data_IF_091398751372
#
_entry.id   IF_091398751372
#
_cell.length_a   1.000
_cell.length_b   1.000
_cell.length_c   1.000
_cell.angle_alpha   90.00
_cell.angle_beta   90.00
_cell.angle_gamma   90.00
#
_symmetry.space_group_name_H-M   'P 1'
#
loop_
_entity.id
_entity.type
_entity.pdbx_description
1 polymer ?
#
# COMPACT_ATOMS: atom_id res chain seq x y z
N UNK A 1 -7.52 -12.72 -16.47
CA UNK A 1 -7.73 -11.53 -15.13
C UNK A 1 -7.22 -12.73 -14.09
N UNK A 2 -6.05 -12.06 -13.66
CA UNK A 2 -5.04 -12.77 -12.40
C UNK A 2 -5.71 -12.48 -11.13
N UNK A 3 -6.52 -13.56 -10.90
CA UNK A 3 -7.51 -13.71 -9.84
C UNK A 3 -6.45 -14.44 -8.61
N UNK A 4 -6.25 -13.11 -7.39
CA UNK A 4 -5.67 -13.42 -6.08
C UNK A 4 -6.35 -13.91 -5.21
N UNK A 5 -6.49 -14.87 -4.27
CA UNK A 5 -7.41 -15.22 -3.04
C UNK A 5 -6.61 -15.46 -2.27
N UNK A 6 -7.13 -15.06 -0.64
CA UNK A 6 -6.28 -15.97 0.53
C UNK A 6 -7.22 -16.36 1.15
N UNK A 7 -7.44 -17.80 2.05
CA UNK A 7 -8.16 -18.09 2.44
C UNK A 7 -8.26 -17.42 3.79
N UNK A 8 -9.62 -17.25 4.83
CA UNK A 8 -9.56 -16.29 5.64
C UNK A 8 -8.23 -16.18 7.09
N UNK A 9 -8.20 -17.44 7.64
CA UNK A 9 -7.15 -17.89 8.29
C UNK A 9 -6.02 -17.03 7.91
N UNK A 10 -5.35 -17.51 6.59
CA UNK A 10 -4.30 -16.37 6.04
C UNK A 10 -4.12 -15.10 5.70
N UNK A 11 -5.44 -14.71 5.26
CA UNK A 11 -5.43 -13.44 5.18
C UNK A 11 -5.41 -12.40 6.50
N UNK A 12 -6.18 -13.12 7.51
CA UNK A 12 -6.43 -12.66 8.92
C UNK A 12 -4.66 -12.50 9.78
N UNK A 13 -4.31 -13.45 9.49
CA UNK A 13 -2.78 -13.30 9.57
C UNK A 13 -1.44 -12.46 9.32
N UNK A 14 -1.85 -12.15 7.55
CA UNK A 14 -1.21 -11.49 7.08
C UNK A 14 -1.67 -9.78 7.32
N UNK A 15 -2.80 -9.39 7.72
CA UNK A 15 -3.36 -8.20 7.78
C UNK A 15 -2.95 -8.32 9.65
N UNK A 16 -2.64 -9.04 10.48
CA UNK A 16 -2.28 -8.74 11.78
C UNK A 16 -0.45 -8.57 11.94
N UNK A 17 0.12 -9.19 10.69
CA UNK A 17 1.47 -9.04 10.57
C UNK A 17 1.90 -7.90 9.86
N UNK A 18 1.07 -7.18 9.69
CA UNK A 18 1.09 -5.24 9.21
C UNK A 18 1.07 -5.59 7.40
N UNK A 19 0.74 -6.20 6.62
CA UNK A 19 1.25 -6.40 5.74
C UNK A 19 0.23 -5.44 4.76
N UNK A 20 0.97 -4.48 4.22
CA UNK A 20 0.05 -3.03 3.40
C UNK A 20 -0.86 -3.79 2.12
N UNK A 21 -0.31 -5.31 1.43
CA UNK A 21 -0.83 -5.25 0.42
C UNK A 21 -2.21 -5.72 0.82
N UNK A 22 -2.49 -6.35 2.07
CA UNK A 22 -3.48 -7.17 2.19
C UNK A 22 -4.42 -6.20 2.72
N UNK A 23 -4.18 -5.26 3.71
CA UNK A 23 -4.51 -3.60 4.20
C UNK A 23 -5.17 -3.18 2.91
N UNK A 24 -4.59 -3.03 1.53
CA UNK A 24 -4.51 -2.23 0.51
C UNK A 24 -6.06 -3.11 -0.15
N UNK A 25 -6.11 -4.24 -0.61
CA UNK A 25 -7.16 -5.21 -0.75
C UNK A 25 -8.66 -5.01 -0.23
N UNK A 26 -7.97 -4.79 1.80
CA UNK A 26 -9.51 -4.84 2.46
C UNK A 26 -10.13 -3.58 2.33
N UNK A 27 -9.62 -2.66 2.44
CA UNK A 27 -9.88 -1.03 2.49
C UNK A 27 -9.68 -1.02 0.94
N UNK A 28 -9.85 -1.32 -0.03
CA UNK A 28 -10.12 -0.70 -1.36
C UNK A 28 -11.18 -0.26 -1.49
N UNK A 29 -11.14 0.83 -2.03
CA UNK A 29 -12.65 1.70 -3.28
C UNK A 29 -13.12 0.55 -3.81
N UNK A 30 -12.75 -0.26 -4.19
CA UNK A 30 -13.04 -0.72 -5.62
C UNK A 30 -13.88 -2.15 -5.95
N UNK A 31 -13.84 -2.93 -4.31
CA UNK A 31 -15.08 -3.63 -3.90
C UNK A 31 -16.13 -4.23 -4.80
N UNK A 32 -16.19 -5.06 -5.21
CA UNK A 32 -17.40 -4.84 -6.11
C UNK A 32 -18.50 -5.84 -5.12
N UNK A 33 -18.48 -6.69 -4.79
CA UNK A 33 -18.65 -7.25 -3.57
C UNK A 33 -18.60 -7.79 -2.09
N UNK A 34 -19.43 -7.52 -1.15
CA UNK A 34 -18.91 -7.53 -0.01
C UNK A 34 -19.94 -8.39 1.15
N UNK A 35 -20.12 -9.22 2.09
CA UNK A 35 -20.05 -9.52 3.17
C UNK A 35 -20.01 -9.10 4.10
N UNK A 36 -21.26 -9.82 5.46
CA UNK A 36 -20.72 -9.64 6.65
C UNK A 36 -19.06 -9.42 7.16
N UNK A 37 -18.73 -10.43 6.71
CA UNK A 37 -17.31 -11.07 7.63
C UNK A 37 -16.17 -10.02 6.84
N UNK A 38 -16.78 -9.46 5.44
CA UNK A 38 -15.73 -8.25 5.16
C UNK A 38 -15.97 -6.79 6.17
N UNK A 39 -17.67 -6.82 5.86
CA UNK A 39 -17.51 -5.33 6.64
C UNK A 39 -17.36 -5.57 8.67
N UNK A 40 -17.05 -6.68 8.81
CA UNK A 40 -16.32 -6.95 9.98
C UNK A 40 -14.93 -6.71 10.17
N UNK A 41 -14.45 -7.17 9.01
CA UNK A 41 -12.75 -6.93 8.66
C UNK A 41 -12.47 -5.73 8.90
N UNK A 42 -13.18 -4.91 7.29
CA UNK A 42 -12.99 -3.70 7.66
C UNK A 42 -13.14 -2.55 8.99
N UNK A 43 -14.15 -2.76 9.79
CA UNK A 43 -14.37 -2.14 11.24
C UNK A 43 -13.17 -2.56 11.81
N UNK A 44 -12.14 -3.48 11.68
CA UNK A 44 -10.95 -3.77 13.10
C UNK A 44 -9.56 -3.02 11.85
N UNK A 45 -9.92 -2.98 11.02
CA UNK A 45 -8.60 -2.47 9.98
C UNK A 45 -7.92 -1.14 11.01
N UNK A 46 -8.87 0.19 11.14
CA UNK A 46 -7.96 1.00 11.58
C UNK A 46 -7.32 0.73 13.15
N UNK A 47 -8.25 -0.63 14.04
CA UNK A 47 -6.95 -0.99 14.70
C UNK A 47 -5.69 -1.70 15.51
N UNK A 48 -5.74 -1.91 13.76
CA UNK A 48 -4.39 -3.08 13.17
C UNK A 48 -3.38 -2.18 12.70
N UNK A 49 -3.88 -0.99 12.39
CA UNK A 49 -2.85 0.09 11.71
C UNK A 49 -1.47 0.36 12.78
N UNK A 50 -0.32 0.32 12.09
CA UNK A 50 0.76 0.43 13.38
C UNK A 50 1.93 1.78 12.52
N UNK A 51 2.92 1.97 13.01
CA UNK A 51 3.62 2.73 12.04
C UNK A 51 4.36 2.37 11.62
N UNK A 52 4.50 0.53 11.75
CA UNK A 52 5.31 -0.63 11.24
C UNK A 52 5.06 -1.12 10.43
N UNK A 53 3.57 -0.14 9.56
CA UNK A 53 3.29 -0.67 8.14
C UNK A 53 4.39 0.06 7.35
N UNK A 54 4.70 1.12 7.26
CA UNK A 54 6.06 1.65 6.37
C UNK A 54 7.07 0.54 6.10
N UNK A 55 7.53 -0.12 7.38
CA UNK A 55 8.42 -1.54 5.96
C UNK A 55 8.03 -2.13 5.55
N UNK A 56 6.88 -2.31 5.03
CA UNK A 56 5.98 -2.86 4.18
C UNK A 56 6.11 -2.44 2.96
N UNK A 57 5.56 -0.69 3.09
CA UNK A 57 5.65 -0.11 1.91
C UNK A 57 7.14 0.27 1.42
N UNK A 58 8.35 0.45 2.37
CA UNK A 58 9.96 0.82 2.58
C UNK A 58 10.14 -0.22 1.61
N UNK A 59 10.17 -1.75 1.89
CA UNK A 59 10.14 -2.85 1.48
C UNK A 59 9.81 -2.90 -0.24
N UNK A 60 8.79 -2.86 0.21
CA UNK A 60 8.12 -3.04 -1.88
C UNK A 60 8.74 -1.78 -2.54
N UNK A 61 8.70 -0.95 -2.15
CA UNK A 61 9.42 0.17 -3.30
C UNK A 61 10.73 -0.20 -3.13
N UNK A 62 11.58 -0.32 -2.26
CA UNK A 62 13.20 -0.84 -2.99
C UNK A 62 13.32 -2.26 -3.78
N UNK A 63 12.19 -3.53 -3.91
CA UNK A 63 11.69 -4.62 -4.65
C UNK A 63 11.54 -3.91 -5.91
N UNK A 64 10.27 -2.61 -6.37
CA UNK A 64 10.13 -2.02 -7.26
C UNK A 64 10.96 -1.25 -7.67
N UNK A 65 11.77 -0.55 -7.32
CA UNK A 65 13.15 0.42 -7.84
C UNK A 65 14.15 -0.35 -8.32
N UNK A 66 14.35 -1.87 -7.77
CA UNK A 66 15.82 -2.85 -8.23
C UNK A 66 14.69 -3.42 -9.91
N UNK A 67 13.53 -3.43 -9.65
CA UNK A 67 13.17 -4.07 -10.82
C UNK A 67 13.07 -2.76 -11.54
N UNK A 68 12.75 -1.58 -11.40
CA UNK A 68 12.56 -0.39 -12.50
C UNK A 68 14.28 -0.26 -12.68
N UNK A 69 15.31 -0.28 -12.10
CA UNK A 69 16.72 0.01 -12.60
C UNK A 69 17.36 -1.08 -13.69
N UNK A 70 16.79 -2.44 -13.43
CA UNK A 70 16.86 -3.44 -14.49
C UNK A 70 16.45 -3.15 -15.78
N UNK A 71 15.12 -2.67 -15.88
CA UNK A 71 13.83 -2.95 -16.72
C UNK A 71 13.97 -1.69 -17.93
N UNK A 72 14.08 -0.57 -16.61
CA UNK A 72 13.27 0.54 -17.19
C UNK A 72 12.39 0.80 -17.57
N UNK A 73 11.17 0.00 -17.22
CA UNK A 73 9.85 -0.53 -17.60
C UNK A 73 8.98 0.88 -16.75
N UNK A 74 7.99 1.71 -17.22
CA UNK A 74 7.08 2.37 -16.52
C UNK A 74 6.59 2.12 -15.36
N UNK A 75 5.61 0.36 -15.46
CA UNK A 75 5.04 -0.25 -14.61
C UNK A 75 5.68 -0.03 -13.36
N UNK A 76 7.12 -1.08 -13.34
CA UNK A 76 7.55 -0.70 -11.74
C UNK A 76 8.06 0.66 -11.03
N UNK A 77 8.20 1.93 -12.14
CA UNK A 77 8.50 2.92 -11.46
C UNK A 77 7.30 3.96 -10.95
N UNK A 78 5.94 3.37 -11.32
CA UNK A 78 5.04 3.96 -10.98
C UNK A 78 4.31 3.40 -9.83
N UNK A 79 5.03 2.09 -9.66
CA UNK A 79 4.62 1.45 -8.01
C UNK A 79 5.51 1.70 -7.24
N UNK A 80 6.88 2.42 -7.64
CA UNK A 80 7.80 2.69 -6.00
C UNK A 80 7.06 3.91 -6.00
N UNK A 81 6.83 4.82 -6.66
CA UNK A 81 5.99 6.54 -6.16
C UNK A 81 4.73 6.17 -5.60
N UNK A 82 3.71 4.80 -5.75
CA UNK A 82 2.42 4.92 -5.37
C UNK A 82 2.83 4.05 -3.94
N UNK A 83 3.93 3.30 -3.79
CA UNK A 83 3.71 2.75 -2.36
C UNK A 83 4.39 3.60 -1.11
N UNK A 84 5.70 4.41 -1.98
CA UNK A 84 6.08 5.38 -0.56
C UNK A 84 5.10 6.24 -0.61
N UNK A 85 4.29 6.88 -1.70
CA UNK A 85 3.08 8.05 -1.34
C UNK A 85 2.03 7.78 -0.29
N UNK A 86 1.51 6.51 -0.82
CA UNK A 86 0.68 6.16 0.77
C UNK A 86 1.36 5.38 1.56
N UNK A 87 2.63 4.78 2.10
CA UNK A 87 3.29 4.75 2.75
C UNK A 87 3.29 6.33 3.99
N UNK A 88 3.80 7.06 3.07
CA UNK A 88 3.55 8.41 3.99
C UNK A 88 2.68 9.25 4.34
N UNK A 89 1.82 9.21 3.36
CA UNK A 89 -0.13 9.15 3.77
C UNK A 89 -0.56 8.46 4.94
N UNK A 90 0.04 6.84 5.20
CA UNK A 90 -0.03 6.35 6.15
C UNK A 90 -0.04 7.25 6.97
N UNK A 91 1.29 7.16 7.69
CA UNK A 91 2.38 7.11 8.95
C UNK A 91 1.47 8.85 9.03
N UNK A 92 1.34 9.66 8.48
CA UNK A 92 0.82 11.20 8.67
C UNK A 92 -0.60 11.01 9.16
N UNK A 93 -1.71 10.19 8.71
CA UNK A 93 -3.05 10.37 8.67
C UNK A 93 -3.32 9.32 9.40
N UNK A 94 -2.71 8.36 9.58
CA UNK A 94 -3.85 6.98 9.92
C UNK A 94 -4.57 6.69 8.88
N UNK A 95 -5.19 6.64 7.86
CA UNK A 95 -5.62 6.61 6.76
C UNK A 95 -5.20 6.05 5.43
N UNK A 96 -5.68 5.14 5.05
CA UNK A 96 -5.27 4.55 3.21
C UNK A 96 -5.47 5.29 2.41
N UNK A 97 -4.41 5.56 1.78
CA UNK A 97 -4.94 6.08 0.03
C UNK A 97 -3.92 5.65 -0.58
N UNK A 98 -4.46 4.99 -1.84
CA UNK A 98 -3.83 4.41 -2.49
C UNK A 98 -3.84 4.68 -4.27
N UNK A 99 -4.50 5.38 -4.32
CA UNK A 99 -4.44 6.40 -5.55
C UNK A 99 -3.34 7.43 -6.24
N UNK A 100 -2.61 6.75 -6.86
CA UNK A 100 -1.10 8.09 -7.05
C UNK A 100 -1.95 9.09 -7.89
N UNK A 101 -2.42 9.20 -8.47
CA UNK A 101 -3.21 10.46 -8.58
C UNK A 101 -3.39 11.46 -8.05
N UNK A 102 -4.35 11.39 -6.92
CA UNK A 102 -4.64 11.81 -5.73
C UNK A 102 -3.04 12.30 -5.17
N UNK A 103 -2.30 11.23 -4.63
CA UNK A 103 -1.01 11.25 -3.82
C UNK A 103 -0.05 11.79 -4.28
N UNK A 104 0.18 11.51 -5.57
CA UNK A 104 1.29 12.16 -6.61
C UNK A 104 1.07 13.47 -7.41
N UNK A 105 -0.16 14.36 -6.81
CA UNK A 105 -0.67 15.81 -7.52
C UNK A 105 0.52 16.90 -7.46
N UNK A 106 1.00 16.63 -6.52
CA UNK A 106 2.41 17.89 -6.26
C UNK A 106 3.55 17.30 -7.21
N UNK A 107 3.79 16.35 -7.90
CA UNK A 107 5.13 15.81 -8.63
C UNK A 107 4.72 16.06 -9.86
N UNK A 108 5.41 16.98 -10.58
CA UNK A 108 4.77 17.38 -11.45
C UNK A 108 4.64 16.39 -12.89
N UNK A 109 5.56 15.78 -12.86
CA UNK A 109 5.52 14.79 -13.66
C UNK A 109 4.73 13.46 -13.64
N UNK A 110 4.08 12.61 -12.63
CA UNK A 110 3.08 12.06 -11.95
C UNK A 110 2.22 11.86 -13.10
N UNK A 111 1.43 13.34 -13.56
CA UNK A 111 0.27 12.71 -13.91
C UNK A 111 0.62 12.40 -16.08
N UNK A 112 1.88 12.76 -16.64
CA UNK A 112 2.43 12.39 -17.69
C UNK A 112 2.91 11.05 -17.47
N UNK A 113 3.28 10.39 -16.40
CA UNK A 113 3.50 8.80 -16.22
C UNK A 113 2.20 8.01 -16.07
N UNK A 114 1.34 8.73 -15.44
CA UNK A 114 0.01 8.13 -15.28
C UNK A 114 -0.79 7.66 -16.62
N UNK A 115 -0.77 9.16 -17.38
CA UNK A 115 -1.34 8.87 -19.07
C UNK A 115 -0.53 7.80 -20.20
N UNK A 116 1.05 7.89 -19.82
CA UNK A 116 1.84 6.83 -20.57
C UNK A 116 1.57 5.57 -20.71
N UNK A 117 1.29 4.89 -19.28
CA UNK A 117 0.62 4.15 -18.49
C UNK A 117 -0.65 3.41 -19.28
N UNK A 118 -1.49 4.29 -19.45
CA UNK A 118 -3.20 3.93 -20.20
C UNK A 118 -2.85 4.06 -21.74
N UNK A 119 -1.92 4.52 -22.31
CA UNK A 119 -1.83 4.02 -23.56
C UNK A 119 -0.69 2.78 -24.23
N UNK A 120 -0.07 2.63 -23.46
CA UNK A 120 0.43 0.88 -23.45
C UNK A 120 0.63 0.52 -22.09
N UNK A 121 0.87 -0.80 -21.88
CA UNK A 121 1.67 -1.58 -20.51
C UNK A 121 2.81 -1.42 -20.44
N UNK A 122 3.82 -1.32 -22.09
CA UNK A 122 5.30 -1.14 -22.24
C UNK A 122 5.24 -0.59 -23.25
N UNK A 123 5.83 0.92 -22.38
CA UNK A 123 6.09 2.20 -22.56
C UNK A 123 7.55 2.91 -22.61
N UNK A 124 8.29 3.58 -23.27
CA UNK A 124 9.51 4.10 -22.10
C UNK A 124 8.80 4.91 -21.07
N UNK A 125 10.01 5.41 -20.42
CA UNK A 125 9.50 6.92 -19.63
C UNK A 125 9.48 7.93 -20.52
N UNK A 126 8.59 8.91 -19.89
CA UNK A 126 8.42 10.34 -20.70
C UNK A 126 10.10 10.88 -20.31
N UNK A 127 10.44 11.72 -21.23
CA UNK A 127 11.49 12.54 -21.12
C UNK A 127 11.42 13.53 -19.94
N UNK A 128 12.89 13.20 -19.40
CA UNK A 128 13.28 13.63 -18.32
C UNK A 128 13.00 12.76 -16.52
N UNK A 129 11.95 12.07 -17.14
CA UNK A 129 11.30 11.43 -15.86
C UNK A 129 11.94 10.58 -15.22
N UNK A 130 13.19 10.21 -16.00
CA UNK A 130 14.25 9.02 -15.13
C UNK A 130 14.99 9.86 -14.29
N UNK A 131 15.72 11.13 -14.35
CA UNK A 131 16.14 11.91 -13.42
C UNK A 131 15.26 12.31 -12.15
N UNK A 132 13.94 12.97 -12.81
CA UNK A 132 13.23 13.33 -11.55
C UNK A 132 12.94 11.87 -10.74
N UNK A 133 12.91 10.99 -11.34
CA UNK A 133 12.61 9.55 -9.96
C UNK A 133 13.88 9.60 -9.81
N UNK A 134 15.31 10.14 -10.14
CA UNK A 134 16.39 9.37 -9.12
C UNK A 134 16.53 10.08 -8.35
N UNK A 135 15.88 11.80 -8.14
CA UNK A 135 16.09 12.29 -7.43
C UNK A 135 14.86 12.23 -6.38
N UNK A 136 13.52 11.84 -6.39
CA UNK A 136 12.27 11.61 -5.88
C UNK A 136 12.73 10.55 -5.17
N UNK A 137 13.11 9.62 -5.67
CA UNK A 137 12.45 8.19 -4.77
C UNK A 137 13.32 7.98 -3.85
N UNK A 138 14.64 8.54 -3.47
CA UNK A 138 15.42 8.71 -2.26
C UNK A 138 15.07 9.62 -1.23
N UNK A 139 14.49 10.93 -1.88
CA UNK A 139 13.61 11.81 -1.06
C UNK A 139 12.73 11.07 -0.20
N UNK A 140 12.01 10.60 -1.02
CA UNK A 140 10.52 9.74 -0.41
C UNK A 140 10.68 8.90 0.22
N UNK A 141 11.28 7.96 -0.04
CA UNK A 141 12.27 6.89 1.44
C UNK A 141 12.25 7.32 2.71
N UNK A 142 13.20 8.65 2.43
CA UNK A 142 13.61 9.10 3.64
C UNK A 142 12.53 10.00 4.21
N UNK A 143 11.75 10.56 3.73
CA UNK A 143 10.16 11.18 4.08
C UNK A 143 9.84 10.04 4.58
N UNK A 144 9.85 8.71 4.17
CA UNK A 144 8.40 7.87 4.76
C UNK A 144 9.13 7.25 5.90
N UNK A 145 10.39 6.96 6.01
CA UNK A 145 11.02 7.16 7.76
C UNK A 145 11.24 7.85 8.52
N UNK A 146 11.07 9.13 7.95
CA UNK A 146 11.07 10.29 8.80
C UNK A 146 9.19 10.40 9.40
N UNK A 147 8.06 9.93 8.44
CA UNK A 147 7.06 10.10 8.70
C UNK A 147 6.58 8.99 9.66
N UNK A 148 7.48 7.86 9.53
CA UNK A 148 7.31 6.56 10.31
C UNK A 148 7.51 6.89 11.63
N UNK A 149 8.66 7.57 12.21
CA UNK A 149 9.52 7.83 13.24
C UNK A 149 8.77 9.25 13.73
N UNK A 150 8.12 9.75 13.38
CA UNK A 150 6.77 10.69 13.87
C UNK A 150 5.61 10.72 13.81
N UNK A 151 4.95 9.45 13.53
CA UNK A 151 3.84 8.94 13.55
C UNK A 151 3.23 8.85 14.92
N UNK A 152 2.06 9.45 14.83
CA UNK A 152 0.87 8.82 16.72
C UNK A 152 0.36 7.87 16.18
N UNK A 153 0.80 6.55 15.22
CA UNK A 153 0.45 5.60 15.16
C UNK A 153 1.09 4.62 16.31
N UNK A 154 0.53 3.88 16.94
CA UNK A 154 0.52 2.75 17.71
C UNK A 154 1.89 1.63 17.20
N UNK A 155 2.74 0.84 18.31
CA UNK A 155 4.06 0.35 17.86
C UNK A 155 3.28 -1.27 17.33
N UNK A 156 1.87 -1.62 18.36
CA UNK A 156 1.70 -2.76 18.70
C UNK A 156 -0.02 -2.21 17.97
N UNK A 157 -0.87 -3.92 16.94
CA UNK A 157 -2.09 -3.56 17.09
C UNK A 157 -2.60 -3.40 18.22
N UNK A 158 -3.92 -3.15 18.33
CA UNK A 158 -4.65 -2.88 19.86
C UNK A 158 -5.06 -4.23 19.57
N UNK A 159 -4.86 -5.14 21.26
CA UNK A 159 -4.69 -6.79 21.68
C UNK A 159 -6.66 -6.83 21.74
N UNK A 160 -7.47 -5.81 21.74
CA UNK A 160 -8.88 -6.37 21.26
C UNK A 160 -9.09 -6.76 19.97
N UNK A 161 -8.99 -5.67 18.94
CA UNK A 161 -8.74 -6.19 18.03
C UNK A 161 -8.01 -6.88 17.46
N UNK A 162 -6.82 -7.61 17.72
CA UNK A 162 -6.62 -9.28 17.47
C UNK A 162 -7.12 -10.06 18.07
N UNK A 163 -7.73 -10.05 19.17
CA UNK A 163 -8.32 -10.74 19.92
C UNK A 163 -10.13 -11.32 18.91
N UNK A 164 -10.37 -9.90 18.56
CA UNK A 164 -12.14 -9.77 17.65
C UNK A 164 -11.85 -10.67 16.13
N UNK A 165 -10.66 -10.08 15.56
CA UNK A 165 -9.72 -10.85 14.56
C UNK A 165 -10.07 -12.15 14.31
N UNK A 166 -9.35 -12.45 15.77
CA UNK A 166 -9.31 -14.13 16.28
C UNK A 166 -10.92 -14.95 16.10
N UNK A 167 -11.55 -13.87 16.65
CA UNK A 167 -12.83 -14.52 16.96
C UNK A 167 -13.68 -14.80 15.56
N UNK A 168 -13.84 -13.61 14.83
CA UNK A 168 -14.13 -13.43 13.39
C UNK A 168 -13.44 -14.78 12.79
N UNK A 169 -12.30 -14.99 12.54
CA UNK A 169 -12.08 -16.32 11.71
C UNK A 169 -12.76 -17.37 12.14
N UNK A 170 -12.91 -17.40 14.04
CA UNK A 170 -13.16 -19.33 14.51
C UNK A 170 -14.88 -19.17 13.73
N UNK A 171 -15.77 -18.22 14.25
CA UNK A 171 -17.10 -18.17 13.68
C UNK A 171 -17.17 -18.52 12.38
N UNK A 172 -16.44 -17.60 11.20
CA UNK A 172 -16.51 -17.71 9.80
C UNK A 172 -16.50 -19.22 9.59
N UNK A 173 -15.27 -19.76 10.43
CA UNK A 173 -14.90 -21.35 9.94
C UNK A 173 -16.23 -22.30 10.54
N UNK A 174 -17.00 -21.84 11.58
CA UNK A 174 -18.20 -23.01 12.60
C UNK A 174 -19.42 -22.95 11.85
N UNK A 175 -19.97 -21.57 11.02
CA UNK A 175 -20.81 -21.43 10.77
C UNK A 175 -21.80 -20.37 11.88
#
# INVERSE_FOLDING_TARGET
MDVVSHDLLKFARLLNSRNGYVLEQLLSPLVVMTTAVHAELTSLAPRLITRHHAHHYLRFAATQEKLYARTGQLKPALYTLRVLLTGIHLMRTGRLETDLGVLGAKLAYVPDLIAAKREAEQVPLPAGAAQRLATDVPRLRAELEAARDASTLPDHADPAAVDALHDLVVRARLG
#
